data_IF_640106134868
#
_entry.id   IF_640106134868
#
_cell.length_a   1.000
_cell.length_b   1.000
_cell.length_c   1.000
_cell.angle_alpha   90.00
_cell.angle_beta   90.00
_cell.angle_gamma   90.00
#
_symmetry.space_group_name_H-M   'P 1'
#
loop_
_entity.id
_entity.type
_entity.pdbx_description
1 polymer ?
#
# COMPACT_ATOMS: atom_id res chain seq x y z
N UNK A 1 1.85 27.22 -8.24
CA UNK A 1 1.70 27.20 -6.57
C UNK A 1 2.38 26.40 -5.59
N UNK A 2 2.61 26.89 -4.52
CA UNK A 2 3.33 26.35 -3.56
C UNK A 2 2.54 24.83 -2.59
N UNK A 3 3.53 23.94 -2.88
CA UNK A 3 3.02 22.36 -1.90
C UNK A 3 4.15 22.31 -1.06
N UNK A 4 3.31 22.40 0.21
CA UNK A 4 4.61 21.61 1.33
C UNK A 4 4.22 20.10 1.42
N UNK A 5 5.07 19.43 1.41
CA UNK A 5 4.89 17.78 1.57
C UNK A 5 5.65 17.27 2.80
N UNK A 6 4.91 16.64 3.84
CA UNK A 6 5.39 16.00 4.91
C UNK A 6 5.72 15.01 4.94
N UNK A 7 6.22 14.05 4.76
CA UNK A 7 6.20 12.31 4.66
C UNK A 7 7.15 11.98 5.93
N UNK A 8 6.71 10.97 6.45
CA UNK A 8 7.79 9.91 7.35
C UNK A 8 8.36 8.88 6.85
N UNK A 9 8.62 9.07 5.73
CA UNK A 9 9.72 8.09 4.92
C UNK A 9 10.71 9.06 3.73
N UNK A 10 11.73 8.73 3.71
CA UNK A 10 12.78 9.45 2.37
C UNK A 10 11.91 8.53 1.56
N UNK A 11 10.98 9.03 0.55
CA UNK A 11 10.48 8.42 -0.61
C UNK A 11 11.42 7.84 -2.13
N UNK A 12 12.42 8.25 -1.37
CA UNK A 12 13.31 7.41 -2.38
C UNK A 12 14.48 6.49 -1.95
N UNK A 13 14.57 4.97 -2.41
CA UNK A 13 14.12 4.59 -3.55
C UNK A 13 12.61 4.03 -3.77
N UNK A 14 12.01 3.90 -4.80
CA UNK A 14 10.65 3.19 -4.77
C UNK A 14 10.50 2.39 -5.05
N UNK A 15 10.93 1.92 -3.39
CA UNK A 15 11.19 0.08 -3.79
C UNK A 15 10.25 -0.22 -2.22
N UNK A 16 8.84 -0.85 -2.67
CA UNK A 16 7.79 -0.93 -1.55
C UNK A 16 6.55 -0.15 -1.80
N UNK A 17 5.23 -0.45 -0.99
CA UNK A 17 4.14 0.11 -1.24
C UNK A 17 3.96 1.64 -0.67
N UNK A 18 4.46 2.42 -0.12
CA UNK A 18 4.46 3.20 0.73
C UNK A 18 5.23 3.94 -0.09
N UNK A 19 6.49 4.09 -0.13
CA UNK A 19 7.58 4.53 -1.04
C UNK A 19 7.71 5.05 -2.17
N UNK A 20 6.78 3.68 -2.75
CA UNK A 20 6.56 3.76 -4.34
C UNK A 20 5.20 4.87 -4.71
N UNK A 21 4.29 5.12 -3.65
CA UNK A 21 3.24 5.76 -3.75
C UNK A 21 3.23 7.42 -3.93
N UNK A 22 4.40 7.53 -2.58
CA UNK A 22 4.75 9.14 -2.49
C UNK A 22 5.98 9.69 -3.33
N UNK A 23 7.19 8.64 -3.73
CA UNK A 23 7.51 8.98 -4.74
C UNK A 23 7.08 9.67 -5.98
N UNK A 24 6.16 8.33 -6.58
CA UNK A 24 5.72 9.03 -7.96
C UNK A 24 4.26 9.93 -7.58
N UNK A 25 3.85 10.05 -6.89
CA UNK A 25 2.98 10.90 -6.49
C UNK A 25 3.43 12.35 -6.56
N UNK A 26 4.59 12.61 -5.51
CA UNK A 26 5.75 14.02 -5.74
C UNK A 26 5.98 13.94 -7.13
N UNK A 27 5.83 12.73 -8.03
CA UNK A 27 6.96 13.23 -9.62
C UNK A 27 5.63 13.75 -10.03
N UNK A 28 4.39 13.23 -10.44
CA UNK A 28 3.42 13.26 -10.88
C UNK A 28 3.04 15.30 -10.29
N UNK A 29 2.46 15.11 -9.26
CA UNK A 29 2.19 17.04 -8.85
C UNK A 29 2.95 17.91 -8.70
N UNK A 30 4.72 17.84 -9.22
CA UNK A 30 6.03 18.69 -9.54
C UNK A 30 5.97 18.97 -10.89
N UNK A 31 4.75 18.47 -11.55
CA UNK A 31 4.87 19.56 -12.78
C UNK A 31 3.70 20.83 -12.87
N UNK A 32 2.73 20.76 -11.95
CA UNK A 32 2.00 21.95 -11.67
C UNK A 32 2.44 22.24 -10.34
N UNK A 33 3.16 22.02 -9.68
CA UNK A 33 3.43 22.28 -8.17
C UNK A 33 4.71 22.63 -7.93
N UNK A 34 5.21 23.72 -7.53
CA UNK A 34 6.36 24.15 -6.82
C UNK A 34 6.32 22.93 -4.99
N UNK A 35 6.95 22.01 -5.15
CA UNK A 35 7.11 20.95 -3.98
C UNK A 35 8.38 21.47 -3.17
N UNK A 36 7.98 21.63 -2.08
CA UNK A 36 9.19 21.29 -1.08
C UNK A 36 8.77 20.26 0.11
N UNK A 37 9.65 19.59 -0.05
CA UNK A 37 9.47 18.10 0.90
C UNK A 37 10.77 18.10 2.06
N UNK A 38 9.65 18.00 3.43
CA UNK A 38 10.13 17.54 4.52
C UNK A 38 10.13 16.43 4.75
N UNK A 39 11.03 15.49 5.32
CA UNK A 39 10.87 13.55 5.41
C UNK A 39 11.53 13.52 6.77
N UNK A 40 11.12 12.64 6.91
CA UNK A 40 11.82 11.37 8.23
C UNK A 40 12.81 10.42 7.52
N UNK A 41 13.62 10.24 8.21
CA UNK A 41 14.87 9.44 7.79
C UNK A 41 14.73 8.13 8.75
N UNK A 42 12.83 7.65 8.39
CA UNK A 42 12.71 6.22 9.35
C UNK A 42 12.98 4.92 9.18
N UNK A 43 13.74 5.23 7.63
CA UNK A 43 14.40 3.95 7.41
C UNK A 43 16.20 3.57 7.77
N UNK A 44 16.48 4.54 8.63
CA UNK A 44 17.61 4.55 9.46
C UNK A 44 18.74 5.02 8.24
N UNK A 45 18.49 5.37 6.93
CA UNK A 45 19.62 5.05 5.53
C UNK A 45 20.92 6.09 6.39
N UNK A 46 22.33 5.96 6.27
CA UNK A 46 23.20 6.18 6.02
C UNK A 46 23.56 7.73 5.20
N UNK A 47 24.13 8.93 5.86
CA UNK A 47 24.18 9.55 5.33
C UNK A 47 24.64 10.11 3.83
N UNK A 48 25.83 9.37 3.88
CA UNK A 48 26.14 9.10 2.78
C UNK A 48 25.14 8.86 1.96
N UNK A 49 24.24 7.92 1.59
CA UNK A 49 23.02 7.52 0.88
C UNK A 49 21.90 8.38 0.91
N UNK A 50 21.45 9.03 2.25
CA UNK A 50 20.80 10.04 2.10
C UNK A 50 20.84 11.46 1.17
N UNK A 51 22.11 11.68 1.14
CA UNK A 51 22.73 12.63 0.28
C UNK A 51 22.59 12.09 -1.26
N UNK A 52 22.80 11.32 -1.53
CA UNK A 52 22.14 10.36 -3.04
C UNK A 52 20.67 10.34 -3.33
N UNK A 53 19.82 10.13 -2.03
CA UNK A 53 18.41 10.08 -2.06
C UNK A 53 17.79 12.09 -2.45
N UNK A 54 18.74 12.32 -1.55
CA UNK A 54 18.40 14.36 -1.74
C UNK A 54 18.44 14.57 -2.64
N UNK A 55 19.53 13.76 -3.60
CA UNK A 55 20.34 14.68 -5.18
C UNK A 55 19.17 14.08 -6.28
N UNK A 56 18.18 13.02 -6.39
CA UNK A 56 17.28 12.49 -6.79
C UNK A 56 16.27 13.41 -6.75
N UNK A 57 15.66 13.36 -5.75
CA UNK A 57 14.90 14.08 -5.21
C UNK A 57 14.83 15.62 -5.25
N UNK A 58 15.46 16.16 -5.83
CA UNK A 58 15.92 17.60 -6.11
C UNK A 58 15.86 17.63 -7.58
N UNK A 59 15.21 16.42 -8.29
CA UNK A 59 15.08 16.78 -10.17
C UNK A 59 13.07 16.92 -9.75
N UNK A 60 12.52 16.81 -8.53
CA UNK A 60 11.06 17.08 -8.59
C UNK A 60 10.74 17.80 -7.61
N UNK A 61 11.69 18.57 -6.58
CA UNK A 61 11.14 19.23 -5.55
C UNK A 61 12.36 20.07 -5.75
N UNK A 62 11.56 21.72 -5.02
CA UNK A 62 12.42 22.88 -4.76
C UNK A 62 13.27 22.73 -3.75
N UNK A 63 12.94 22.16 -2.97
CA UNK A 63 13.69 22.16 -1.48
C UNK A 63 13.50 20.47 -1.21
N UNK A 64 14.34 20.26 -0.58
CA UNK A 64 13.88 18.39 0.24
C UNK A 64 15.02 18.37 1.54
N UNK A 65 14.21 18.77 2.31
CA UNK A 65 15.05 18.60 3.83
C UNK A 65 14.57 17.09 4.40
N UNK A 66 15.83 16.38 4.69
CA UNK A 66 15.85 15.31 4.89
C UNK A 66 15.90 15.35 6.64
N UNK A 67 15.33 14.72 7.43
CA UNK A 67 15.33 14.98 9.29
C UNK A 67 15.44 13.60 9.84
N UNK A 68 16.54 13.24 10.87
CA UNK A 68 16.57 12.42 11.64
C UNK A 68 15.75 12.08 12.81
N UNK A 69 15.49 10.83 12.76
CA UNK A 69 14.74 10.45 14.49
C UNK A 69 15.05 11.09 15.29
N UNK A 70 14.86 11.37 16.36
CA UNK A 70 15.53 11.91 18.00
C UNK A 70 16.15 9.86 18.21
N UNK A 71 15.68 9.01 18.09
CA UNK A 71 16.13 7.88 18.28
C UNK A 71 15.90 6.72 17.18
N UNK A 72 16.73 5.45 16.83
CA UNK A 72 16.83 4.47 16.11
C UNK A 72 15.22 3.73 16.12
N UNK A 73 15.08 3.50 15.16
CA UNK A 73 13.07 3.00 14.68
C UNK A 73 13.72 1.34 15.82
N UNK A 74 13.10 0.92 16.49
CA UNK A 74 12.92 -0.40 17.16
C UNK A 74 14.40 -0.39 18.13
N UNK A 75 14.86 1.10 18.30
CA UNK A 75 15.82 0.96 19.39
C UNK A 75 15.22 0.95 21.23
N UNK A 76 16.05 1.34 21.70
CA UNK A 76 15.76 0.83 23.35
C UNK A 76 14.76 1.52 23.78
N UNK A 77 14.89 3.12 22.91
CA UNK A 77 13.90 4.23 23.34
C UNK A 77 12.54 4.01 23.03
N UNK A 78 12.62 3.37 21.73
CA UNK A 78 11.42 3.11 20.76
C UNK A 78 10.85 1.88 21.89
N UNK A 79 11.29 0.65 22.33
CA UNK A 79 10.49 0.11 23.02
C UNK A 79 10.13 1.01 24.33
N UNK A 80 11.09 1.33 24.97
CA UNK A 80 10.09 2.57 26.04
C UNK A 80 9.19 3.27 25.85
N UNK A 81 8.89 3.93 24.77
CA UNK A 81 7.82 4.67 23.96
C UNK A 81 6.68 3.70 24.13
N UNK A 82 6.75 2.61 23.68
CA UNK A 82 5.84 1.81 22.97
C UNK A 82 5.24 1.29 24.63
N UNK A 83 5.85 1.08 25.62
CA UNK A 83 5.78 0.50 26.94
C UNK A 83 5.07 1.37 27.93
N UNK A 84 5.34 2.71 27.37
CA UNK A 84 4.74 4.09 28.05
C UNK A 84 3.14 4.33 27.39
N UNK A 85 3.36 3.74 26.36
CA UNK A 85 2.01 4.22 25.15
C UNK A 85 0.75 4.25 25.61
N UNK A 86 0.42 3.39 26.52
CA UNK A 86 -0.84 3.01 26.93
C UNK A 86 -1.67 4.40 27.99
N UNK A 87 -0.58 5.12 28.28
CA UNK A 87 -0.87 5.82 29.40
C UNK A 87 -1.25 7.29 28.75
N UNK A 88 -1.47 7.46 27.11
CA UNK A 88 -1.19 8.61 26.56
C UNK A 88 -2.81 8.47 25.64
N UNK A 89 -3.05 9.21 25.51
CA UNK A 89 -4.62 9.24 24.12
C UNK A 89 -3.86 9.05 22.82
N UNK A 90 -2.96 9.48 22.45
CA UNK A 90 -2.31 9.75 21.10
C UNK A 90 -1.90 8.20 20.75
N UNK A 91 -2.19 7.78 19.38
CA UNK A 91 -1.22 6.28 18.93
C UNK A 91 0.22 6.66 19.18
N UNK A 92 0.64 5.22 19.38
CA UNK A 92 2.34 5.54 19.47
C UNK A 92 2.80 5.51 18.57
N UNK A 93 2.05 5.57 17.13
CA UNK A 93 3.21 5.64 15.63
C UNK A 93 3.32 7.53 15.85
N UNK A 94 2.24 8.25 15.93
CA UNK A 94 2.21 9.73 15.98
C UNK A 94 3.09 10.18 17.15
N UNK A 95 3.67 9.59 18.30
CA UNK A 95 4.29 10.06 19.19
C UNK A 95 5.52 9.59 18.72
N UNK A 96 5.87 8.72 18.23
CA UNK A 96 7.25 7.72 18.12
C UNK A 96 8.11 8.58 16.71
N UNK A 97 6.87 9.27 16.11
CA UNK A 97 7.69 9.81 14.76
C UNK A 97 7.63 12.02 15.54
N UNK A 98 6.85 12.16 16.56
CA UNK A 98 7.13 13.59 16.78
C UNK A 98 8.67 13.89 17.69
N UNK A 99 9.07 14.70 16.90
CA UNK A 99 10.47 15.66 17.57
C UNK A 99 9.92 16.78 17.45
N UNK A 100 10.41 18.19 18.69
CA UNK A 100 10.16 19.71 18.95
C UNK A 100 11.16 20.27 17.74
N UNK A 101 12.50 19.41 17.58
CA UNK A 101 13.16 19.81 16.31
C UNK A 101 12.50 19.62 14.89
N UNK A 102 11.74 18.81 14.61
CA UNK A 102 11.33 18.55 13.64
C UNK A 102 9.98 19.55 13.40
N UNK A 103 9.18 19.54 14.02
CA UNK A 103 8.42 20.87 14.65
C UNK A 103 8.70 21.79 14.02
N UNK A 104 10.14 22.63 14.46
CA UNK A 104 10.60 23.49 14.28
C UNK A 104 10.94 23.95 13.10
N UNK A 105 11.63 23.18 12.38
CA UNK A 105 11.76 22.95 11.16
C UNK A 105 10.76 23.01 10.11
N UNK A 106 9.54 22.11 10.73
CA UNK A 106 8.11 22.11 9.72
C UNK A 106 7.56 23.70 9.98
N UNK A 107 7.50 24.22 10.91
CA UNK A 107 6.62 25.44 11.15
C UNK A 107 7.75 26.70 10.65
N UNK A 108 9.47 26.32 10.86
CA UNK A 108 9.94 27.51 9.79
C UNK A 108 9.59 27.40 7.92
N UNK A 109 9.39 26.35 7.86
CA UNK A 109 8.36 26.13 6.11
C UNK A 109 7.39 26.74 6.13
N UNK A 110 6.46 26.82 7.16
CA UNK A 110 5.26 27.37 7.07
C UNK A 110 5.30 29.18 7.30
N UNK A 111 6.16 29.18 7.80
CA UNK A 111 6.40 30.62 7.85
C UNK A 111 6.89 31.56 6.57
N UNK A 112 7.76 30.35 5.84
CA UNK A 112 8.86 31.10 4.50
C UNK A 112 7.62 31.32 3.57
N UNK A 113 6.55 30.34 3.32
CA UNK A 113 5.70 29.70 2.26
C UNK A 113 3.90 30.28 3.05
N UNK A 114 4.06 30.98 3.34
CA UNK A 114 2.45 31.29 3.63
C UNK A 114 1.38 31.23 2.42
N UNK A 115 0.32 30.56 2.32
CA UNK A 115 -0.67 30.46 1.90
C UNK A 115 -0.39 28.98 0.73
N UNK A 116 0.52 28.55 1.30
CA UNK A 116 0.91 27.13 0.63
C UNK A 116 0.28 25.89 0.81
N UNK A 117 -0.55 25.22 -0.27
CA UNK A 117 -1.40 24.59 0.06
C UNK A 117 -0.22 22.82 1.10
N UNK A 118 -0.65 22.08 1.56
CA UNK A 118 0.07 21.28 2.82
C UNK A 118 -0.44 19.86 2.40
N UNK A 119 0.61 18.79 2.09
CA UNK A 119 0.16 17.51 1.99
C UNK A 119 1.17 17.07 3.27
N UNK A 120 0.28 16.12 4.17
CA UNK A 120 0.60 15.34 4.98
C UNK A 120 0.56 13.84 4.14
N UNK A 121 1.47 12.65 4.40
CA UNK A 121 1.30 11.91 3.51
C UNK A 121 1.31 10.68 4.75
N UNK A 122 0.52 11.01 5.67
CA UNK A 122 0.20 9.92 6.81
C UNK A 122 -0.38 10.50 8.16
N UNK A 123 -1.58 9.69 8.36
CA UNK A 123 -1.96 10.32 10.04
C UNK A 123 -0.98 10.04 11.09
N UNK A 124 0.11 9.28 10.75
CA UNK A 124 1.21 9.46 11.73
C UNK A 124 2.31 10.83 12.01
N UNK A 125 1.77 11.62 10.90
CA UNK A 125 2.53 13.34 11.20
C UNK A 125 1.73 13.87 11.72
N UNK A 126 0.04 13.78 12.46
CA UNK A 126 -0.81 14.26 12.75
C UNK A 126 -0.52 15.24 13.89
N UNK A 127 0.26 14.93 14.49
CA UNK A 127 1.16 16.05 15.93
C UNK A 127 1.96 17.54 15.18
N UNK A 128 2.05 17.21 13.81
CA UNK A 128 2.52 18.50 13.30
C UNK A 128 1.17 19.58 12.72
N UNK A 129 -0.36 19.05 12.46
CA UNK A 129 -1.06 19.61 11.69
C UNK A 129 -1.56 20.59 12.92
N UNK A 130 -1.45 20.44 14.22
CA UNK A 130 -1.45 21.39 15.13
C UNK A 130 -0.98 22.78 14.61
N UNK A 131 0.51 23.03 14.38
CA UNK A 131 1.13 24.37 13.65
C UNK A 131 0.58 24.89 12.58
N UNK A 132 -0.49 23.80 11.90
CA UNK A 132 -0.82 24.21 9.94
C UNK A 132 -2.39 24.64 10.52
N UNK A 133 -2.84 25.33 11.48
CA UNK A 133 -4.38 25.92 11.24
C UNK A 133 -4.72 26.32 10.32
N UNK A 134 -4.25 27.31 10.39
CA UNK A 134 -4.38 28.45 9.08
C UNK A 134 -4.15 27.91 7.32
N UNK A 135 -3.93 26.81 7.10
CA UNK A 135 -3.03 26.29 5.92
C UNK A 135 -4.53 25.18 5.44
N UNK A 136 -4.71 25.72 3.85
CA UNK A 136 -5.10 24.59 3.24
C UNK A 136 -4.61 23.43 3.54
N UNK A 137 -4.79 22.05 3.77
CA UNK A 137 -4.52 20.71 4.12
C UNK A 137 -5.09 18.91 3.46
N UNK A 138 -4.34 18.49 3.30
CA UNK A 138 -4.30 17.37 2.38
C UNK A 138 -4.34 16.14 3.10
N UNK A 139 -5.06 15.08 3.69
CA UNK A 139 -3.91 14.20 4.79
C UNK A 139 -4.35 12.97 3.58
N UNK A 140 -3.36 11.96 3.47
CA UNK A 140 -3.04 11.24 2.82
C UNK A 140 -3.44 9.62 3.69
N UNK A 141 -4.40 8.92 3.25
CA UNK A 141 -3.97 7.60 3.65
C UNK A 141 -3.89 6.35 3.27
N UNK A 142 -2.73 6.04 3.67
CA UNK A 142 -2.51 4.67 3.28
C UNK A 142 -3.27 3.10 2.98
N UNK A 143 -4.12 3.55 3.92
CA UNK A 143 -5.25 2.36 4.94
C UNK A 143 -5.92 3.53 5.60
N UNK A 144 -7.14 2.71 5.82
CA UNK A 144 -7.87 2.74 6.99
C UNK A 144 -7.02 2.38 8.09
N UNK A 145 -6.03 2.74 8.77
CA UNK A 145 -4.78 2.54 10.03
C UNK A 145 -5.58 1.97 11.15
N UNK A 146 -6.72 2.59 11.47
CA UNK A 146 -7.31 1.70 13.03
C UNK A 146 -8.12 0.25 12.41
N UNK A 147 -8.56 0.29 11.15
CA UNK A 147 -9.27 -0.85 10.77
C UNK A 147 -8.27 -2.10 10.64
N UNK A 148 -7.18 -1.55 9.96
CA UNK A 148 -5.64 -2.47 9.62
C UNK A 148 -5.52 -2.99 11.00
N UNK A 149 -5.11 -2.24 11.87
CA UNK A 149 -5.05 -2.67 13.11
C UNK A 149 -5.79 -3.25 14.23
N UNK A 150 -6.97 -3.12 14.25
CA UNK A 150 -8.03 -4.31 14.64
C UNK A 150 -7.76 -5.24 13.87
N UNK A 151 -7.57 -5.96 12.31
CA UNK A 151 -7.81 -6.63 12.29
C UNK A 151 -6.52 -7.47 12.12
N UNK A 152 -4.73 -7.17 12.10
CA UNK A 152 -3.96 -7.89 12.98
C UNK A 152 -4.03 -8.14 14.48
N UNK A 153 -4.43 -7.20 15.22
CA UNK A 153 -5.07 -7.40 16.41
C UNK A 153 -5.99 -8.56 16.35
N UNK A 154 -6.70 -9.10 15.86
CA UNK A 154 -7.49 -10.33 15.85
C UNK A 154 -6.79 -11.32 15.50
N UNK A 155 -5.92 -11.30 14.49
CA UNK A 155 -4.92 -12.39 14.14
C UNK A 155 -4.02 -12.90 15.78
N UNK A 156 -3.48 -12.13 16.10
CA UNK A 156 -2.73 -12.25 17.08
C UNK A 156 -3.38 -13.33 18.57
N UNK A 157 -1.95 -14.45 18.26
CA UNK A 157 -2.54 -15.50 19.49
C UNK A 157 -2.08 -14.98 20.78
N UNK A 158 -0.56 -14.06 21.19
CA UNK A 158 -1.09 -14.19 22.26
C UNK A 158 -1.82 -12.77 23.17
N UNK A 159 -2.36 -12.97 24.03
CA UNK A 159 -3.55 -12.04 24.53
C UNK A 159 -2.95 -11.23 24.95
N UNK A 160 -1.34 -10.48 25.50
CA UNK A 160 -0.79 -9.45 26.23
C UNK A 160 -0.53 -8.44 25.01
N UNK A 161 -0.23 -9.11 23.81
CA UNK A 161 -0.19 -8.23 22.18
C UNK A 161 -1.37 -7.77 21.62
N UNK A 162 -1.74 -8.59 21.57
CA UNK A 162 -3.67 -8.50 21.13
C UNK A 162 -4.28 -7.61 22.23
N UNK A 163 -4.75 -7.63 23.34
CA UNK A 163 -5.08 -6.17 23.97
C UNK A 163 -4.27 -5.22 23.63
N UNK A 164 -3.16 -5.05 23.46
CA UNK A 164 -1.96 -3.38 23.40
C UNK A 164 -2.20 -3.27 22.08
N UNK A 165 -2.43 -3.88 21.23
CA UNK A 165 -2.79 -3.68 19.63
C UNK A 165 -4.35 -3.21 19.39
N UNK A 166 -4.85 -3.32 20.29
CA UNK A 166 -6.67 -3.46 20.38
C UNK A 166 -6.19 -1.84 20.73
N UNK A 167 -5.86 -2.13 22.04
CA UNK A 167 -5.67 -0.30 22.54
C UNK A 167 -5.12 0.70 21.55
N UNK A 168 -4.05 0.00 20.87
CA UNK A 168 -3.39 1.03 19.72
C UNK A 168 -4.29 1.20 18.63
N UNK A 169 -5.54 -0.06 18.13
CA UNK A 169 -5.86 0.35 17.07
C UNK A 169 -7.25 1.60 17.40
N UNK A 170 -8.08 1.24 19.12
CA UNK A 170 -9.40 1.94 19.29
C UNK A 170 -7.94 3.29 19.29
N UNK A 171 -7.07 3.89 19.87
CA UNK A 171 -6.17 5.08 19.77
C UNK A 171 -6.29 6.20 18.23
N UNK A 172 -6.03 4.48 17.47
CA UNK A 172 -5.50 5.58 15.39
C UNK A 172 -7.14 5.88 15.07
N UNK A 173 -8.41 4.69 15.84
CA UNK A 173 -9.70 5.36 15.33
C UNK A 173 -10.16 6.83 15.69
N UNK A 174 -9.76 6.93 17.25
CA UNK A 174 -9.97 8.31 17.82
C UNK A 174 -8.79 9.67 16.71
N UNK A 175 -7.98 9.05 16.85
CA UNK A 175 -6.87 10.26 16.04
C UNK A 175 -7.54 10.37 14.13
N UNK A 176 -8.19 9.35 13.65
CA UNK A 176 -8.91 9.17 12.29
C UNK A 176 -10.27 9.96 12.80
N UNK A 177 -10.98 10.12 13.78
CA UNK A 177 -11.87 10.63 14.07
C UNK A 177 -11.65 12.41 13.83
N UNK A 178 -10.45 12.87 14.36
CA UNK A 178 -10.61 14.16 14.86
C UNK A 178 -9.89 14.49 13.71
N UNK A 179 -9.22 14.18 13.06
CA UNK A 179 -8.22 14.69 12.06
C UNK A 179 -8.84 14.56 10.63
N UNK A 180 -9.44 13.38 10.53
CA UNK A 180 -10.39 13.22 9.01
C UNK A 180 -11.08 14.61 8.86
N UNK A 181 -11.90 15.06 9.64
CA UNK A 181 -13.09 16.18 10.54
C UNK A 181 -12.09 17.76 10.10
N UNK A 182 -10.51 17.93 10.47
CA UNK A 182 -9.92 18.70 10.42
C UNK A 182 -9.24 19.29 9.16
N UNK A 183 -9.16 18.17 8.48
CA UNK A 183 -8.35 18.18 6.90
C UNK A 183 -9.80 18.77 5.64
N UNK A 184 -9.17 19.68 4.66
CA UNK A 184 -10.14 20.29 3.78
C UNK A 184 -10.23 19.27 3.10
N UNK A 185 -8.93 17.91 2.80
CA UNK A 185 -9.55 17.13 1.63
C UNK A 185 -8.97 15.36 2.78
N UNK A 186 -9.36 14.89 2.65
CA UNK A 186 -8.60 12.91 3.11
C UNK A 186 -8.74 12.42 1.60
N UNK A 187 -7.10 12.14 1.12
CA UNK A 187 -6.86 11.05 -0.07
C UNK A 187 -6.85 9.24 0.66
N UNK A 188 -8.10 8.66 0.26
CA UNK A 188 -7.84 7.11 0.46
C UNK A 188 -7.55 6.43 -0.88
N UNK A 189 -7.22 4.97 -0.87
CA UNK A 189 -6.59 4.28 -2.04
C UNK A 189 -7.58 3.37 -2.59
N UNK A 190 -8.57 3.05 -2.07
CA UNK A 190 -10.08 2.06 -1.65
C UNK A 190 -10.97 2.52 -1.71
N UNK A 191 -12.09 2.40 -2.31
CA UNK A 191 -13.56 2.58 -1.71
C UNK A 191 -13.90 1.59 -0.75
N UNK A 192 -13.50 0.67 0.11
CA UNK A 192 -13.64 0.25 0.81
C UNK A 192 -13.00 1.05 2.29
N UNK A 193 -11.54 1.48 1.82
CA UNK A 193 -11.22 2.26 3.01
C UNK A 193 -11.51 3.78 3.12
N UNK A 194 -12.72 4.39 2.39
CA UNK A 194 -13.14 5.15 2.04
C UNK A 194 -14.43 4.67 3.02
N UNK A 195 -15.05 4.22 2.84
CA UNK A 195 -16.25 3.87 3.57
C UNK A 195 -15.84 3.38 4.82
N UNK A 196 -14.73 2.80 5.55
CA UNK A 196 -14.55 2.92 6.31
C UNK A 196 -13.86 4.24 7.75
N UNK A 197 -13.22 4.96 6.61
CA UNK A 197 -13.41 6.16 7.43
C UNK A 197 -14.57 7.37 7.59
N UNK A 198 -15.14 7.39 6.61
CA UNK A 198 -16.57 7.71 6.96
C UNK A 198 -17.16 7.36 7.86
N UNK A 199 -17.49 5.85 8.18
CA UNK A 199 -18.12 5.72 9.25
C UNK A 199 -17.13 6.20 10.53
N UNK A 200 -16.22 5.74 10.55
CA UNK A 200 -15.13 6.79 11.36
C UNK A 200 -15.78 8.29 11.65
N UNK A 201 -15.60 8.92 10.54
CA UNK A 201 -15.89 10.76 10.31
C UNK A 201 -17.00 10.77 9.32
N UNK A 202 -17.87 10.77 9.39
CA UNK A 202 -19.04 10.94 8.44
C UNK A 202 -18.76 12.61 7.66
N UNK A 203 -18.42 13.57 8.44
CA UNK A 203 -18.13 15.01 7.76
C UNK A 203 -16.77 15.25 7.59
N UNK A 204 -16.50 14.23 7.69
CA UNK A 204 -14.85 14.29 6.83
C UNK A 204 -15.30 14.19 5.13
N UNK A 205 -14.03 14.91 4.20
CA UNK A 205 -14.21 15.29 2.76
C UNK A 205 -13.38 14.13 2.53
N UNK A 206 -13.40 12.99 1.79
CA UNK A 206 -13.16 12.00 1.14
C UNK A 206 -12.42 11.84 -0.37
N UNK A 207 -11.65 11.96 -0.80
CA UNK A 207 -11.25 11.81 -2.30
C UNK A 207 -10.19 10.57 -2.78
N UNK A 208 -10.90 9.74 -3.59
CA UNK A 208 -10.16 8.71 -4.39
C UNK A 208 -9.04 8.75 -4.86
N UNK A 209 -7.77 8.27 -4.46
CA UNK A 209 -6.48 9.17 -5.34
C UNK A 209 -5.86 6.94 -5.01
N UNK A 210 -6.13 6.68 -6.12
CA UNK A 210 -5.51 5.18 -5.56
C UNK A 210 -4.28 5.03 -6.17
N UNK A 211 -3.91 3.12 -5.89
CA UNK A 211 -2.35 3.47 -5.81
C UNK A 211 -2.19 3.26 -7.51
N UNK A 212 -1.14 3.30 -8.08
CA UNK A 212 -0.57 3.28 -9.43
C UNK A 212 0.67 2.15 -9.93
N UNK A 213 0.79 2.11 -10.76
CA UNK A 213 2.18 1.21 -11.46
C UNK A 213 2.67 2.23 -12.53
N UNK A 214 3.95 1.98 -12.88
CA UNK A 214 4.74 2.84 -13.82
C UNK A 214 4.89 1.58 -14.86
N UNK A 215 3.29 1.81 -15.99
CA UNK A 215 3.50 1.01 -17.28
C UNK A 215 4.29 1.58 -18.61
N UNK A 216 5.44 2.45 -18.04
CA UNK A 216 6.41 2.34 -18.76
C UNK A 216 7.41 1.81 -18.69
N UNK A 217 7.48 1.57 -17.49
CA UNK A 217 8.96 1.02 -16.16
C UNK A 217 8.72 -0.86 -16.49
N UNK A 218 7.30 -1.09 -16.17
CA UNK A 218 6.98 -2.45 -16.34
C UNK A 218 6.21 -2.60 -17.57
N UNK A 219 6.70 -3.23 -18.71
CA UNK A 219 6.33 -3.19 -20.06
C UNK A 219 6.40 -5.19 -20.18
N UNK A 220 5.14 -5.12 -21.32
CA UNK A 220 5.02 -6.97 -21.45
C UNK A 220 6.74 -6.90 -22.32
N UNK A 221 7.52 -8.15 -21.87
CA UNK A 221 8.58 -8.52 -22.63
C UNK A 221 8.33 -9.95 -23.98
N UNK A 222 8.50 -9.51 -24.88
CA UNK A 222 8.38 -10.65 -26.40
C UNK A 222 9.43 -12.26 -25.74
N UNK A 223 9.53 -12.00 -24.59
CA UNK A 223 10.52 -13.65 -24.27
C UNK A 223 9.02 -14.84 -23.82
N UNK A 224 9.52 -15.63 -24.29
CA UNK A 224 9.09 -16.74 -23.96
C UNK A 224 8.48 -16.80 -22.85
N UNK A 225 8.02 -17.32 -21.52
CA UNK A 225 7.62 -17.38 -20.46
C UNK A 225 8.32 -18.83 -19.97
N UNK A 226 8.58 -19.06 -18.96
CA UNK A 226 8.26 -20.49 -18.42
C UNK A 226 7.43 -20.99 -18.66
N UNK A 227 6.32 -22.39 -19.57
CA UNK A 227 5.30 -22.42 -19.50
C UNK A 227 4.30 -23.01 -18.02
N UNK A 228 4.97 -23.42 -17.21
CA UNK A 228 4.65 -24.26 -16.09
C UNK A 228 5.33 -23.83 -14.87
N UNK A 229 5.25 -22.18 -14.89
CA UNK A 229 6.28 -21.47 -13.77
C UNK A 229 4.95 -20.59 -13.20
N UNK A 230 5.36 -20.36 -11.67
CA UNK A 230 4.08 -19.66 -11.16
C UNK A 230 5.41 -18.58 -10.22
N UNK A 231 5.12 -16.81 -10.00
CA UNK A 231 5.92 -16.42 -8.95
C UNK A 231 5.00 -15.40 -8.44
N UNK A 232 5.46 -15.59 -6.93
CA UNK A 232 5.19 -14.74 -5.89
C UNK A 232 6.06 -13.76 -5.34
N UNK A 233 5.79 -12.39 -5.54
CA UNK A 233 6.90 -11.32 -5.59
C UNK A 233 6.02 -10.44 -4.21
N UNK A 234 7.40 -9.77 -3.49
CA UNK A 234 7.24 -8.77 -2.82
C UNK A 234 8.04 -9.04 -1.28
N UNK A 235 7.71 -8.42 0.32
CA UNK A 235 8.82 -8.15 1.01
C UNK A 235 8.23 -9.38 1.62
N UNK A 236 9.30 -10.19 1.66
CA UNK A 236 9.41 -12.18 2.17
C UNK A 236 9.36 -11.99 3.46
N UNK A 237 9.85 -10.98 4.18
CA UNK A 237 9.79 -10.73 5.45
C UNK A 237 8.22 -10.35 6.21
N UNK A 238 7.38 -9.44 5.25
CA UNK A 238 6.50 -9.56 5.90
C UNK A 238 5.19 -10.56 6.33
N UNK A 239 4.58 -10.77 7.77
CA UNK A 239 3.84 -11.41 7.88
C UNK A 239 2.47 -11.98 7.63
N UNK A 240 2.03 -11.44 6.64
CA UNK A 240 0.73 -11.71 5.40
C UNK A 240 1.68 -12.47 4.38
N UNK A 241 3.12 -11.73 3.59
CA UNK A 241 3.57 -12.52 2.77
C UNK A 241 4.03 -13.73 3.53
N UNK A 242 4.63 -14.61 4.40
CA UNK A 242 4.95 -15.39 5.18
C UNK A 242 3.70 -16.23 5.28
N UNK A 243 2.39 -16.05 5.86
CA UNK A 243 1.28 -16.74 5.46
C UNK A 243 0.58 -16.87 4.09
N UNK A 244 0.96 -15.85 3.17
CA UNK A 244 0.55 -16.65 1.93
C UNK A 244 1.24 -17.14 1.10
N UNK A 245 2.69 -17.23 1.43
CA UNK A 245 3.92 -18.29 1.41
C UNK A 245 3.62 -19.29 1.91
N UNK A 246 3.56 -19.72 2.86
CA UNK A 246 3.17 -21.20 3.70
C UNK A 246 1.68 -21.67 3.11
N UNK A 247 0.64 -20.72 2.55
CA UNK A 247 -0.11 -21.74 2.09
C UNK A 247 -0.43 -21.85 0.73
N UNK A 248 0.65 -21.09 0.01
CA UNK A 248 0.94 -21.03 -1.37
C UNK A 248 1.73 -22.86 -1.32
N UNK A 249 2.93 -22.57 -0.72
CA UNK A 249 4.00 -24.14 -0.36
C UNK A 249 3.41 -25.41 0.05
N UNK A 250 3.00 -25.09 0.75
CA UNK A 250 2.42 -26.04 1.67
C UNK A 250 0.66 -26.68 1.05
N UNK A 251 0.01 -25.84 0.96
CA UNK A 251 -1.64 -26.33 0.43
C UNK A 251 -1.64 -25.98 -0.96
N UNK A 252 -1.14 -25.72 -2.08
CA UNK A 252 -1.90 -25.10 -3.37
C UNK A 252 -0.39 -26.03 -3.85
N UNK A 253 1.03 -25.22 -4.06
CA UNK A 253 1.55 -26.54 -5.08
C UNK A 253 1.66 -27.49 -5.19
N UNK A 254 1.64 -28.55 -3.57
CA UNK A 254 1.62 -29.86 -3.97
C UNK A 254 0.43 -30.22 -5.23
N UNK A 255 -0.74 -29.71 -4.37
CA UNK A 255 -1.65 -30.18 -5.78
C UNK A 255 -1.66 -29.87 -7.50
N UNK A 256 -1.30 -28.44 -7.35
CA UNK A 256 -0.53 -28.51 -8.79
C UNK A 256 0.78 -29.07 -9.67
N UNK A 257 1.65 -29.95 -8.48
CA UNK A 257 2.64 -30.71 -8.59
C UNK A 257 2.27 -32.05 -9.34
N UNK A 258 1.06 -32.52 -9.05
CA UNK A 258 -0.27 -34.16 -9.22
C UNK A 258 -0.01 -33.52 -10.90
N UNK A 259 -0.07 -32.73 -11.36
CA UNK A 259 -0.69 -32.66 -12.88
C UNK A 259 0.17 -32.41 -13.56
N UNK A 260 1.48 -31.08 -12.64
CA UNK A 260 2.78 -30.79 -13.66
C UNK A 260 4.06 -30.59 -12.63
N UNK A 261 4.12 -32.46 -12.83
CA UNK A 261 5.65 -32.67 -11.84
C UNK A 261 7.18 -31.76 -12.39
N UNK A 262 6.75 -31.18 -13.61
CA UNK A 262 7.98 -29.90 -13.57
C UNK A 262 7.84 -28.84 -13.72
N UNK A 263 6.50 -28.13 -12.90
CA UNK A 263 6.03 -26.98 -12.73
C UNK A 263 7.47 -26.29 -11.69
N UNK A 264 7.82 -24.84 -11.91
CA UNK A 264 8.51 -24.29 -11.06
C UNK A 264 7.47 -23.66 -10.54
N UNK A 265 8.15 -23.27 -9.19
CA UNK A 265 7.49 -21.95 -8.25
C UNK A 265 8.98 -21.53 -7.94
N UNK A 266 8.52 -19.53 -8.16
CA UNK A 266 9.41 -18.52 -7.42
C UNK A 266 9.23 -17.78 -7.24
N UNK A 267 9.59 -17.73 -5.74
CA UNK A 267 9.81 -16.90 -4.49
C UNK A 267 10.71 -15.40 -4.50
N UNK A 268 10.19 -14.16 -4.97
CA UNK A 268 11.38 -13.23 -5.41
C UNK A 268 10.59 -11.93 -4.82
N UNK A 269 12.15 -11.62 -3.75
CA UNK A 269 11.33 -10.24 -2.74
C UNK A 269 12.71 -10.18 -1.77
N UNK A 270 12.23 -9.02 -0.66
CA UNK A 270 12.89 -8.49 -0.26
C UNK A 270 12.93 -9.69 1.37
N UNK A 271 13.85 -9.67 1.83
CA UNK A 271 14.37 -10.02 3.31
C UNK A 271 14.13 -11.81 3.32
N UNK A 272 14.00 -12.50 2.77
CA UNK A 272 13.31 -13.62 3.03
C UNK A 272 13.79 -14.15 4.15
N UNK A 273 12.88 -14.71 5.11
CA UNK A 273 13.57 -15.71 6.47
C UNK A 273 14.14 -16.64 6.41
N UNK A 274 14.83 -17.15 7.35
CA UNK A 274 15.68 -18.26 7.16
C UNK A 274 15.08 -19.19 6.64
N UNK A 275 13.78 -19.38 7.69
CA UNK A 275 12.89 -20.75 6.76
C UNK A 275 12.79 -20.76 5.15
N UNK A 276 12.38 -19.87 5.06
CA UNK A 276 11.82 -20.00 3.49
C UNK A 276 13.52 -19.94 2.55
N UNK A 277 14.41 -19.31 2.79
CA UNK A 277 15.63 -19.78 2.38
C UNK A 277 15.68 -21.16 2.33
N UNK A 278 15.53 -21.97 2.75
CA UNK A 278 15.48 -23.57 2.80
C UNK A 278 14.77 -24.38 2.08
N UNK A 279 13.25 -24.10 1.58
CA UNK A 279 12.77 -24.65 0.80
C UNK A 279 12.86 -25.37 -0.58
N UNK A 280 14.11 -24.40 -1.38
CA UNK A 280 14.86 -24.94 -2.12
C UNK A 280 16.00 -26.43 -2.39
N UNK A 281 15.96 -26.40 -0.94
CA UNK A 281 16.67 -27.69 -0.08
C UNK A 281 15.41 -28.95 0.17
N UNK A 282 14.13 -28.66 0.19
CA UNK A 282 13.11 -29.76 0.98
C UNK A 282 12.39 -29.59 -0.26
N UNK A 283 12.56 -29.04 -1.57
CA UNK A 283 11.94 -28.96 -2.84
C UNK A 283 12.16 -28.33 -3.93
N UNK A 284 12.86 -29.02 -4.82
CA UNK A 284 13.97 -28.36 -5.96
C UNK A 284 13.11 -27.66 -6.90
N UNK A 285 11.86 -27.66 -7.46
CA UNK A 285 10.74 -27.42 -7.48
C UNK A 285 10.55 -25.46 -7.41
N UNK A 286 10.88 -24.95 -6.00
CA UNK A 286 11.21 -24.18 -5.87
C UNK A 286 12.32 -23.13 -5.63
N UNK A 287 12.38 -21.91 -6.21
CA UNK A 287 13.64 -20.97 -6.19
C UNK A 287 13.28 -19.90 -5.38
N UNK A 288 13.66 -19.39 -4.46
CA UNK A 288 13.55 -18.39 -3.55
C UNK A 288 14.96 -17.45 -4.39
N UNK A 289 14.58 -15.89 -4.63
CA UNK A 289 15.11 -15.17 -5.14
C UNK A 289 15.34 -13.62 -4.05
N UNK A 290 16.56 -14.10 -3.21
CA UNK A 290 16.38 -12.95 -2.50
C UNK A 290 17.00 -11.51 -2.84
N UNK A 291 16.37 -10.41 -2.59
CA UNK A 291 16.68 -9.06 -2.67
C UNK A 291 17.43 -8.80 -4.44
N UNK A 292 16.30 -9.20 -5.29
CA UNK A 292 16.35 -8.91 -6.64
C UNK A 292 16.61 -7.09 -6.59
N UNK A 293 17.96 -7.05 -7.59
CA UNK A 293 17.68 -5.32 -7.81
C UNK A 293 16.55 -4.96 -8.81
N UNK A 294 16.44 -5.79 -9.85
CA UNK A 294 14.87 -5.56 -10.80
C UNK A 294 14.03 -6.84 -10.50
N UNK A 295 12.68 -6.37 -10.57
CA UNK A 295 11.82 -7.78 -10.49
C UNK A 295 11.22 -8.20 -11.68
N UNK A 296 11.53 -7.36 -12.78
CA UNK A 296 11.17 -7.39 -14.46
C UNK A 296 11.64 -8.54 -14.92
N UNK A 297 12.95 -9.25 -14.98
CA UNK A 297 13.26 -10.00 -15.28
C UNK A 297 12.93 -11.51 -14.77
N UNK A 298 12.28 -11.68 -13.78
CA UNK A 298 11.67 -12.59 -12.58
C UNK A 298 10.16 -12.67 -13.24
N UNK A 299 9.10 -11.45 -13.31
CA UNK A 299 7.78 -11.45 -13.69
C UNK A 299 7.86 -11.86 -14.98
N UNK A 300 9.08 -11.79 -15.72
CA UNK A 300 8.57 -12.04 -17.39
C UNK A 300 9.15 -12.87 -17.66
N UNK A 301 9.87 -14.12 -16.83
CA UNK A 301 10.66 -15.63 -16.85
C UNK A 301 9.46 -16.19 -16.20
N UNK A 302 8.10 -16.08 -15.68
CA UNK A 302 6.93 -16.99 -15.33
C UNK A 302 5.78 -16.07 -15.82
N UNK A 303 4.99 -17.64 -16.13
CA UNK A 303 3.68 -18.40 -17.05
C UNK A 303 3.02 -17.14 -16.05
N UNK A 304 2.75 -17.66 -14.78
CA UNK A 304 1.76 -16.86 -13.94
C UNK A 304 2.20 -15.92 -12.87
N UNK A 305 1.66 -15.23 -12.48
CA UNK A 305 1.71 -14.40 -11.02
C UNK A 305 0.95 -14.82 -10.24
N UNK A 306 0.95 -14.71 -8.99
CA UNK A 306 -0.01 -15.36 -7.50
C UNK A 306 0.16 -14.25 -6.44
N UNK A 307 -0.72 -14.29 -5.83
CA UNK A 307 -1.16 -13.31 -4.94
C UNK A 307 -2.08 -13.85 -4.00
N UNK A 308 -1.46 -14.92 -3.11
CA UNK A 308 -2.56 -15.76 -2.09
C UNK A 308 -2.57 -14.94 -0.71
N UNK A 309 -2.63 -13.91 -0.59
CA UNK A 309 -2.85 -13.02 0.57
C UNK A 309 -4.38 -13.54 1.31
N UNK A 310 -3.82 -13.95 2.54
CA UNK A 310 -5.06 -14.21 3.33
C UNK A 310 -5.76 -13.31 4.30
N UNK A 311 -4.80 -12.22 4.69
CA UNK A 311 -4.67 -11.09 5.99
C UNK A 311 -4.24 -9.96 5.37
N UNK A 312 -4.69 -9.00 5.97
CA UNK A 312 -3.69 -7.61 5.73
C UNK A 312 -5.03 -6.39 5.27
N UNK A 313 -4.16 -5.29 5.00
CA UNK A 313 -5.25 -4.31 4.51
C UNK A 313 -4.22 -3.78 2.98
N UNK A 314 -4.98 -2.59 2.65
CA UNK A 314 -4.35 -1.92 1.09
C UNK A 314 -4.16 -2.77 -0.38
N UNK A 315 -4.28 -1.74 -1.33
CA UNK A 315 -4.08 -2.11 -2.34
C UNK A 315 -2.64 -3.37 -2.47
N UNK A 316 -3.01 -4.41 -3.29
CA UNK A 316 -1.28 -4.96 -3.79
C UNK A 316 -1.06 -4.73 -4.75
N UNK A 317 0.17 -3.57 -4.82
CA UNK A 317 0.86 -3.20 -5.94
C UNK A 317 1.50 -4.17 -6.65
N UNK A 318 2.10 -5.35 -6.39
CA UNK A 318 2.29 -6.25 -6.88
C UNK A 318 1.54 -7.17 -7.82
N UNK A 319 0.14 -7.19 -7.72
CA UNK A 319 -0.77 -7.62 -8.71
C UNK A 319 -0.94 -6.18 -9.71
N UNK A 320 -0.97 -5.05 -9.85
CA UNK A 320 -0.66 -4.00 -10.47
C UNK A 320 0.87 -4.25 -11.29
N UNK A 321 1.62 -4.07 -10.58
CA UNK A 321 3.33 -4.47 -11.47
C UNK A 321 3.15 -5.68 -12.47
N UNK A 322 2.46 -7.11 -11.95
CA UNK A 322 2.04 -8.19 -12.81
C UNK A 322 1.30 -8.17 -14.13
N UNK A 323 -0.13 -7.00 -13.92
CA UNK A 323 -1.20 -6.77 -14.90
C UNK A 323 -0.72 -6.03 -16.13
N UNK A 324 0.96 -5.08 -15.21
CA UNK A 324 1.21 -4.00 -16.34
C UNK A 324 2.49 -4.77 -17.31
N UNK A 325 2.72 -5.86 -16.68
CA UNK A 325 3.76 -6.83 -17.57
C UNK A 325 2.96 -7.76 -18.30
N UNK A 326 1.50 -7.67 -18.40
CA UNK A 326 1.05 -8.66 -19.09
C UNK A 326 0.68 -10.04 -18.95
N UNK A 327 0.98 -10.61 -17.29
CA UNK A 327 0.66 -11.34 -17.04
C UNK A 327 -0.40 -11.66 -15.97
N UNK A 328 -0.67 -13.31 -16.23
CA UNK A 328 -2.55 -13.17 -15.71
C UNK A 328 -1.63 -13.92 -14.36
N UNK A 329 -3.21 -13.24 -13.28
CA UNK A 329 -3.06 -13.44 -12.15
C UNK A 329 -3.81 -14.54 -11.51
N UNK A 330 -3.22 -15.12 -10.71
CA UNK A 330 -4.24 -16.10 -9.67
C UNK A 330 -4.22 -15.04 -8.04
N UNK A 331 -5.36 -14.70 -7.66
CA UNK A 331 -5.31 -14.58 -6.24
C UNK A 331 -6.62 -14.64 -5.32
N UNK A 332 -6.65 -14.08 -4.21
CA UNK A 332 -7.82 -14.37 -3.33
C UNK A 332 -8.22 -13.47 -3.28
N UNK A 333 -9.48 -13.17 -2.67
CA UNK A 333 -10.47 -12.16 -2.83
C UNK A 333 -9.61 -11.50 -1.91
N UNK A 334 -8.98 -11.41 -1.00
CA UNK A 334 -8.41 -10.55 -0.22
C UNK A 334 -7.18 -10.04 -0.48
N UNK A 335 -6.29 -10.68 -1.67
CA UNK A 335 -5.38 -10.55 -2.51
C UNK A 335 -5.31 -9.41 -3.32
N UNK A 336 -6.68 -9.51 -4.03
CA UNK A 336 -7.11 -8.32 -5.08
C UNK A 336 -8.03 -7.34 -4.13
N UNK A 337 -8.35 -7.36 -3.06
CA UNK A 337 -9.23 -5.89 -2.72
C UNK A 337 -8.58 -5.11 -3.02
N UNK A 338 -9.63 -4.01 -3.07
CA UNK A 338 -9.61 -2.53 -3.33
C UNK A 338 -8.75 -2.47 -5.07
N UNK A 339 -8.86 -3.03 -5.69
CA UNK A 339 -8.08 -3.11 -7.33
C UNK A 339 -10.15 -3.22 -8.33
N UNK A 340 -9.93 -2.64 -9.20
CA UNK A 340 -11.34 -2.87 -10.13
C UNK A 340 -11.00 -4.18 -11.17
N UNK A 341 -10.63 -5.18 -10.61
CA UNK A 341 -10.33 -6.20 -11.72
C UNK A 341 -11.74 -7.52 -11.50
N UNK A 342 -11.73 -8.00 -12.74
CA UNK A 342 -12.89 -8.66 -12.99
C UNK A 342 -12.41 -9.35 -13.16
N UNK A 343 -12.66 -10.95 -12.21
CA UNK A 343 -12.87 -12.07 -11.98
C UNK A 343 -12.85 -12.82 -13.67
N UNK A 344 -12.20 -13.68 -14.17
CA UNK A 344 -12.31 -14.53 -15.46
C UNK A 344 -12.09 -13.29 -16.30
N UNK A 345 -11.93 -12.48 -16.37
CA UNK A 345 -11.70 -11.45 -17.24
C UNK A 345 -10.20 -11.04 -17.46
N UNK A 346 -9.88 -10.58 -16.26
CA UNK A 346 -8.21 -9.89 -16.13
C UNK A 346 -7.57 -10.99 -14.52
N UNK A 347 -8.14 -11.38 -13.86
CA UNK A 347 -8.11 -12.17 -12.91
C UNK A 347 -8.56 -13.16 -12.43
N UNK A 348 -7.95 -14.42 -12.04
CA UNK A 348 -8.77 -15.44 -11.42
C UNK A 348 -8.37 -15.32 -9.64
N UNK A 349 -9.86 -15.41 -9.39
CA UNK A 349 -10.08 -15.42 -7.68
C UNK A 349 -10.45 -16.33 -7.19
N UNK A 350 -9.46 -17.29 -6.55
CA UNK A 350 -9.51 -18.48 -5.34
C UNK A 350 -9.14 -18.62 -4.23
N UNK A 351 -9.83 -18.84 -3.20
CA UNK A 351 -9.91 -18.61 -1.72
C UNK A 351 -9.34 -19.67 -1.39
N UNK A 352 -10.00 -21.02 -1.77
CA UNK A 352 -9.04 -22.32 -1.29
C UNK A 352 -7.94 -22.86 -1.82
N UNK A 353 -7.45 -23.59 -1.40
CA UNK A 353 -6.08 -24.24 -2.35
C UNK A 353 -6.27 -25.06 -2.86
N UNK A 354 -7.54 -25.67 -3.22
CA UNK A 354 -8.51 -26.32 -4.28
C UNK A 354 -8.45 -25.82 -5.72
N UNK A 355 -9.32 -24.59 -5.32
CA UNK A 355 -9.41 -23.71 -6.05
C UNK A 355 -7.81 -23.50 -7.00
N UNK A 356 -7.16 -22.55 -5.97
CA UNK A 356 -6.31 -21.63 -6.73
C UNK A 356 -5.17 -22.40 -7.21
N UNK A 357 -5.36 -24.05 -6.90
CA UNK A 357 -4.25 -25.14 -7.82
C UNK A 357 -4.94 -25.04 -8.62
N UNK A 358 -6.21 -25.12 -8.98
CA UNK A 358 -7.19 -25.56 -10.42
C UNK A 358 -7.34 -24.27 -11.24
N UNK A 359 -7.31 -22.67 -10.77
CA UNK A 359 -6.74 -21.60 -10.98
C UNK A 359 -5.18 -22.01 -11.83
N UNK A 360 -3.87 -22.06 -11.16
CA UNK A 360 -2.88 -22.40 -12.07
C UNK A 360 -2.88 -23.19 -12.67
N UNK A 361 -3.44 -24.80 -12.73
CA UNK A 361 -3.39 -25.44 -13.39
C UNK A 361 -4.37 -25.41 -15.14
N UNK A 362 -5.36 -24.56 -14.78
CA UNK A 362 -6.06 -23.68 -15.95
C UNK A 362 -5.07 -22.76 -16.51
N UNK A 363 -4.40 -22.52 -16.55
CA UNK A 363 -3.42 -20.83 -16.93
C UNK A 363 -2.29 -21.84 -17.27
N UNK A 364 -1.70 -22.78 -16.80
CA UNK A 364 -0.56 -23.67 -17.32
C UNK A 364 -1.24 -24.53 -18.79
N UNK A 365 -2.16 -25.00 -18.92
CA UNK A 365 -2.95 -25.51 -19.88
C UNK A 365 -3.35 -24.79 -20.79
N UNK A 366 -3.56 -23.66 -20.94
CA UNK A 366 -4.39 -22.76 -21.23
C UNK A 366 -3.62 -21.52 -21.86
N UNK A 367 -2.79 -21.42 -22.98
CA UNK A 367 -2.06 -20.39 -23.55
C UNK A 367 -2.72 -19.31 -24.04
N UNK A 368 -3.92 -19.49 -24.63
CA UNK A 368 -4.40 -18.29 -25.17
C UNK A 368 -5.29 -17.82 -23.91
N UNK A 369 -5.43 -18.79 -22.86
CA UNK A 369 -6.39 -18.12 -22.15
C UNK A 369 -5.42 -17.08 -20.93
N UNK A 370 -4.06 -17.55 -20.85
CA UNK A 370 -2.87 -16.59 -20.40
C UNK A 370 -2.74 -15.59 -20.93
N UNK A 371 -2.48 -15.51 -22.24
CA UNK A 371 -2.53 -13.91 -23.18
C UNK A 371 -3.79 -13.65 -23.35
N UNK A 372 -5.23 -13.74 -23.41
CA UNK A 372 -6.06 -13.00 -23.33
C UNK A 372 -6.38 -12.31 -21.70
N UNK A 373 -6.08 -12.89 -21.01
CA UNK A 373 -5.50 -12.03 -19.28
C UNK A 373 -5.34 -11.37 -18.79
N UNK A 374 -3.84 -11.63 -19.31
CA UNK A 374 -2.88 -10.52 -20.10
C UNK A 374 -3.09 -9.52 -20.12
N UNK A 375 -3.39 -9.53 -21.34
CA UNK A 375 -3.63 -8.42 -22.65
C UNK A 375 -4.94 -7.46 -21.83
N UNK A 376 -5.63 -8.10 -21.28
CA UNK A 376 -6.94 -7.40 -20.63
C UNK A 376 -6.57 -6.69 -18.87
N UNK A 377 -5.88 -7.51 -18.67
CA UNK A 377 -4.90 -6.97 -17.02
C UNK A 377 -3.87 -5.57 -17.75
N UNK A 378 -3.27 -5.58 -18.67
CA UNK A 378 -2.53 -4.16 -18.80
C UNK A 378 -3.35 -3.68 -19.59
N UNK A 379 -4.83 -3.68 -20.08
CA UNK A 379 -5.49 -2.79 -20.63
C UNK A 379 -5.81 -1.67 -19.57
N UNK A 380 -5.81 -2.65 -18.43
CA UNK A 380 -6.91 -1.94 -17.31
C UNK A 380 -6.18 -1.13 -16.30
N UNK A 381 -4.55 -1.53 -16.32
CA UNK A 381 -3.74 -0.94 -15.60
C UNK A 381 -3.20 0.22 -16.72
N UNK A 382 -2.84 0.20 -18.04
CA UNK A 382 -2.96 1.57 -18.54
C UNK A 382 -4.35 2.51 -18.50
N UNK A 383 -5.21 2.31 -18.56
CA UNK A 383 -6.70 3.00 -18.49
C UNK A 383 -6.73 3.26 -17.07
N UNK A 384 -6.49 2.65 -15.99
CA UNK A 384 -7.12 3.09 -14.13
C UNK A 384 -5.80 3.37 -13.58
N UNK A 385 -4.94 2.70 -13.65
CA UNK A 385 -3.69 2.58 -12.84
C UNK A 385 -2.51 3.56 -12.78
N UNK A 386 -2.56 3.61 -14.58
CA UNK A 386 -0.83 4.42 -14.59
C UNK A 386 -0.68 5.59 -14.11
N UNK A 387 0.39 6.36 -13.07
CA UNK A 387 0.95 7.41 -12.16
C UNK A 387 0.25 8.47 -12.68
N UNK A 388 0.19 9.12 -14.09
CA UNK A 388 -0.29 10.07 -14.75
C UNK A 388 -1.33 10.14 -13.84
N UNK A 389 -2.77 9.24 -14.71
CA UNK A 389 -3.85 9.52 -14.12
C UNK A 389 -4.09 9.33 -12.40
N UNK A 390 -3.23 8.81 -11.69
CA UNK A 390 -3.11 8.85 -10.77
C UNK A 390 -2.97 10.42 -9.64
N UNK A 391 -2.24 10.84 -10.14
CA UNK A 391 -1.44 12.21 -10.39
C UNK A 391 -2.77 13.30 -10.37
N UNK A 392 -3.53 12.96 -11.59
CA UNK A 392 -4.84 13.79 -11.87
C UNK A 392 -5.44 13.98 -10.80
N UNK A 393 -6.07 12.67 -10.21
CA UNK A 393 -6.93 11.87 -9.20
C UNK A 393 -6.46 13.11 -7.92
N UNK A 394 -5.03 13.05 -7.49
CA UNK A 394 -4.44 13.63 -6.72
C UNK A 394 -4.77 15.45 -6.80
N UNK A 395 -4.37 15.95 -7.92
CA UNK A 395 -4.58 17.25 -8.02
C UNK A 395 -5.83 17.70 -8.20
N UNK A 396 -6.86 16.35 -8.07
CA UNK A 396 -8.20 17.26 -8.18
C UNK A 396 -8.74 17.31 -6.96
N UNK A 397 -7.93 16.24 -6.12
CA UNK A 397 -8.10 17.01 -4.42
C UNK A 397 -7.68 17.86 -4.15
N UNK A 398 -6.27 18.43 -4.36
CA UNK A 398 -5.86 19.56 -4.26
C UNK A 398 -6.41 20.48 -4.47
N UNK A 399 -7.57 20.59 -5.61
CA UNK A 399 -8.19 21.87 -6.19
C UNK A 399 -9.47 21.58 -4.94
N UNK A 400 -9.50 20.57 -5.06
CA UNK A 400 -10.86 20.51 -4.15
C UNK A 400 -10.88 21.29 -2.56
N UNK A 401 -9.42 21.10 -2.32
CA UNK A 401 -9.20 21.56 -1.05
C UNK A 401 -9.03 23.34 -0.79
N UNK A 402 -8.30 23.53 -1.79
CA UNK A 402 -8.47 25.13 -2.07
C UNK A 402 -9.95 25.73 -2.56
N UNK A 403 -10.86 24.74 -2.83
CA UNK A 403 -12.17 25.54 -2.71
C UNK A 403 -12.96 26.26 -1.64
N UNK A 404 -13.19 27.23 -1.78
CA UNK A 404 -14.60 27.24 -0.54
C UNK A 404 -15.61 26.55 0.14
N UNK A 405 -15.59 26.26 1.60
CA UNK A 405 -16.45 25.39 1.74
C UNK A 405 -17.81 25.14 1.27
N UNK A 406 -18.52 26.03 0.65
CA UNK A 406 -19.96 26.05 0.20
C UNK A 406 -19.86 25.70 -1.05
N UNK A 407 -18.58 24.86 -2.06
CA UNK A 407 -18.89 24.59 -3.24
C UNK A 407 -18.56 22.70 -2.37
N UNK A 408 -18.55 22.36 -1.29
CA UNK A 408 -18.05 20.99 -1.23
C UNK A 408 -19.65 20.21 -1.11
N UNK A 409 -20.82 20.73 -0.99
CA UNK A 409 -22.62 19.89 -0.95
C UNK A 409 -22.88 19.60 -2.20
N UNK A 410 -21.90 19.85 -3.10
CA UNK A 410 -22.22 19.37 -4.95
C UNK A 410 -21.59 18.13 -5.46
N UNK A 411 -20.16 17.99 -4.99
CA UNK A 411 -19.17 16.86 -5.55
C UNK A 411 -20.07 15.30 -4.83
N UNK A 412 -21.02 15.22 -4.30
CA UNK A 412 -22.11 13.99 -3.74
C UNK A 412 -22.45 13.27 -4.90
N UNK A 413 -23.18 13.89 -6.21
CA UNK A 413 -23.93 12.83 -7.16
C UNK A 413 -23.21 13.39 -7.83
N UNK A 414 -22.61 11.58 -8.26
CA UNK A 414 -22.42 11.15 -9.11
C UNK A 414 -23.10 9.71 -8.87
N UNK A 415 -24.39 9.95 -9.27
CA UNK A 415 -25.24 8.72 -9.77
C UNK A 415 -24.77 7.59 -10.77
N UNK A 416 -24.15 6.22 -9.95
CA UNK A 416 -24.27 5.23 -10.61
C UNK A 416 -25.65 4.54 -10.95
N UNK A 417 -26.12 4.58 -11.95
CA UNK A 417 -26.95 4.08 -12.39
C UNK A 417 -27.14 2.32 -12.44
N UNK A 418 -27.11 1.56 -11.01
CA UNK A 418 -26.77 -0.11 -10.97
C UNK A 418 -27.81 -0.43 -9.80
N UNK A 419 -28.72 -0.99 -9.72
CA UNK A 419 -29.68 -1.48 -8.41
C UNK A 419 -28.76 -2.82 -7.77
N UNK A 420 -28.08 -2.40 -6.74
CA UNK A 420 -27.79 -3.26 -5.86
C UNK A 420 -28.57 -4.05 -5.49
N UNK A 421 -28.98 -5.41 -4.80
CA UNK A 421 -29.54 -5.51 -3.91
C UNK A 421 -28.77 -5.46 -2.64
N UNK A 422 -29.49 -5.24 -1.92
CA UNK A 422 -28.73 -5.22 -0.56
C UNK A 422 -29.45 -6.13 0.31
N UNK A 423 -28.17 -7.20 0.36
CA UNK A 423 -28.28 -8.34 1.80
C UNK A 423 -27.85 -7.74 2.54
N UNK A 424 -28.42 -7.75 4.27
CA UNK A 424 -28.27 -6.89 5.14
C UNK A 424 -27.07 -7.90 5.77
N UNK A 425 -26.09 -7.18 5.74
CA UNK A 425 -24.79 -8.08 6.60
C UNK A 425 -24.84 -7.83 8.23
N UNK A 426 -25.36 -8.68 9.23
CA UNK A 426 -25.50 -8.53 10.58
C UNK A 426 -24.07 -8.75 11.20
N UNK A 427 -23.24 -8.24 11.63
CA UNK A 427 -21.68 -8.28 12.30
C UNK A 427 -22.05 -9.65 13.36
N UNK A 428 -23.60 -10.13 13.69
CA UNK A 428 -23.61 -10.64 15.48
C UNK A 428 -24.00 -12.24 15.13
N UNK A 429 -23.87 -12.47 13.59
CA UNK A 429 -23.73 -13.77 13.43
C UNK A 429 -22.97 -14.98 12.76
N UNK A 430 -21.62 -14.48 13.11
CA UNK A 430 -20.38 -14.66 12.74
C UNK A 430 -19.93 -15.56 14.48
N UNK A 431 -20.33 -15.59 15.65
CA UNK A 431 -19.51 -16.25 16.78
C UNK A 431 -20.21 -16.77 16.88
N UNK A 432 -21.34 -17.74 16.11
CA UNK A 432 -22.13 -18.83 17.04
C UNK A 432 -22.27 -20.66 15.97
N UNK A 433 -21.55 -20.30 15.47
CA UNK A 433 -20.79 -21.85 14.36
C UNK A 433 -19.04 -22.17 14.62
N UNK A 434 -18.96 -23.01 15.61
CA UNK A 434 -18.31 -23.79 16.13
C UNK A 434 -18.26 -24.89 17.05
#
# INVERSE_FOLDING_TARGET
MKLLWLSHFVPFPPRGGNLQRSFNLIRQVSHSYEVHLLTLNLQGEPPQQLRAYEAELKHYCKSVEICELPFPWRGRRWWAEAMRSPLFSVPFSCRALFSKTILARWERLLNTHPGALLHFDSIDLALYADSAKNFRKVLNHHNCESALAYRQAGNEKNPIQRTYMQLQAAKLASAERSLCGSFDVNTVVSEQDRQLLQEIQPNGHYHMVENGVDTCHFVPVNEESEAHSAIFTGWLGWGANISAMNFLVYKVWPQVREGFPSARLYLAGKNPPEHVLRWPKEDSSITVVPNPEDMRPWLARAAVCVCPILEGGGTRLKILDALAMGKPVVSTTIGCEGLRVTPGENILVADTPRDFAAGLVQLFEKEELRRRMGAAGRALVEREYCWERIGQQLEEAYRCALEPASCHQRAGQYSVDGKVHTDEYDPTKAATER
#
